data_IF_910532370781
#
_entry.id   IF_910532370781
#
_cell.length_a   1.000
_cell.length_b   1.000
_cell.length_c   1.000
_cell.angle_alpha   90.00
_cell.angle_beta   90.00
_cell.angle_gamma   90.00
#
_symmetry.space_group_name_H-M   'P 1'
#
loop_
_entity.id
_entity.type
_entity.pdbx_description
1 polymer ?
#
# COMPACT_ATOMS: atom_id res chain seq x y z
N UNK A 1 16.08 8.86 17.14
CA UNK A 1 15.32 8.24 16.09
C UNK A 1 14.50 7.63 16.80
N UNK A 2 13.59 7.52 17.02
CA UNK A 2 12.02 6.58 17.26
C UNK A 2 11.27 6.86 15.94
N UNK A 3 11.47 6.51 14.82
CA UNK A 3 10.70 6.75 13.93
C UNK A 3 9.64 5.82 14.38
N UNK A 4 8.31 6.69 14.73
CA UNK A 4 7.29 6.53 15.48
C UNK A 4 6.15 5.62 14.70
N UNK A 5 5.95 4.32 15.68
CA UNK A 5 5.31 3.30 15.29
C UNK A 5 3.89 4.06 14.01
N UNK A 6 3.31 5.22 15.12
CA UNK A 6 2.59 5.61 15.04
C UNK A 6 2.26 6.11 13.32
N UNK A 7 3.51 7.03 12.79
CA UNK A 7 3.60 7.55 11.42
C UNK A 7 3.79 6.15 10.68
N UNK A 8 4.53 5.50 10.84
CA UNK A 8 4.38 4.17 10.04
C UNK A 8 3.03 3.39 9.48
N UNK A 9 1.95 3.23 10.89
CA UNK A 9 0.93 2.78 10.51
C UNK A 9 -0.33 3.86 9.85
N UNK A 10 0.11 5.07 10.09
CA UNK A 10 -0.43 5.93 9.09
C UNK A 10 0.01 5.86 7.73
N UNK A 11 1.21 6.17 7.35
CA UNK A 11 1.77 6.33 6.00
C UNK A 11 0.78 4.35 5.38
N UNK A 12 0.88 3.43 5.87
CA UNK A 12 0.83 2.43 5.34
C UNK A 12 -1.25 2.45 5.25
N UNK A 13 -1.45 3.00 6.25
CA UNK A 13 -2.83 3.17 6.47
C UNK A 13 -3.53 3.80 5.05
N UNK A 14 -2.73 4.83 5.06
CA UNK A 14 -2.80 5.60 3.43
C UNK A 14 -2.55 5.12 2.13
N UNK A 15 -1.58 4.33 2.14
CA UNK A 15 -1.24 3.52 1.18
C UNK A 15 -2.41 2.27 0.74
N UNK A 16 -2.66 1.65 1.76
CA UNK A 16 -3.64 0.81 1.46
C UNK A 16 -5.25 1.20 1.31
N UNK A 17 -5.61 2.36 1.53
CA UNK A 17 -6.77 3.13 1.94
C UNK A 17 -6.99 3.32 0.14
N UNK A 18 -5.59 4.44 -0.66
CA UNK A 18 -5.27 4.76 -1.46
C UNK A 18 -5.16 3.39 -3.05
N UNK A 19 -5.17 2.62 -2.67
CA UNK A 19 -5.06 1.63 -4.08
C UNK A 19 -6.57 1.12 -3.82
N UNK A 20 -6.83 1.02 -5.13
CA UNK A 20 -8.10 1.08 -5.33
C UNK A 20 -8.24 0.08 -6.51
N UNK A 21 -8.95 -0.93 -6.77
CA UNK A 21 -9.48 -0.89 -8.26
C UNK A 21 -10.92 -1.29 -8.61
N UNK A 22 -11.46 -1.98 -9.58
CA UNK A 22 -12.53 -2.42 -10.10
C UNK A 22 -12.68 -3.95 -9.71
N UNK A 23 -13.36 -4.75 -8.85
CA UNK A 23 -13.10 -5.81 -8.93
C UNK A 23 -14.30 -6.88 -9.58
N UNK A 24 -14.45 -7.99 -10.29
CA UNK A 24 -15.39 -8.91 -10.96
C UNK A 24 -16.95 -8.09 -10.95
N UNK A 25 -17.13 -8.10 -9.64
CA UNK A 25 -18.53 -7.34 -9.47
C UNK A 25 -19.05 -5.36 -10.03
N UNK A 26 -18.10 -5.43 -10.35
CA UNK A 26 -17.81 -3.79 -10.96
C UNK A 26 -18.20 -2.66 -9.83
N UNK A 27 -17.32 -3.14 -8.59
CA UNK A 27 -17.40 -2.30 -7.77
C UNK A 27 -15.70 -1.88 -7.39
N UNK A 28 -15.94 -0.75 -7.02
CA UNK A 28 -14.47 0.41 -6.14
C UNK A 28 -14.25 -1.07 -5.22
N UNK A 29 -13.13 -1.06 -4.99
CA UNK A 29 -12.31 -1.65 -3.40
C UNK A 29 -11.36 -1.26 -3.44
N UNK A 30 -10.68 -1.25 -1.73
CA UNK A 30 -9.17 -0.34 -1.63
C UNK A 30 -8.77 -1.57 -1.16
N UNK A 31 -7.18 -1.95 -1.38
CA UNK A 31 -6.35 -2.98 -0.87
C UNK A 31 -6.77 -2.92 1.06
N UNK A 32 -7.50 -2.10 1.59
CA UNK A 32 -7.66 -1.64 3.11
C UNK A 32 -8.97 -2.75 3.43
N UNK A 33 -9.79 -2.71 2.24
CA UNK A 33 -11.43 -3.09 2.79
C UNK A 33 -11.22 -4.15 1.93
N UNK A 34 -10.12 -5.21 1.73
CA UNK A 34 -10.32 -7.04 1.57
C UNK A 34 -9.64 -7.28 2.58
N UNK A 35 -8.30 -6.67 2.54
CA UNK A 35 -7.50 -6.75 4.08
C UNK A 35 -8.63 -6.43 5.11
N UNK A 36 -9.42 -6.32 5.28
CA UNK A 36 -10.64 -6.41 5.97
C UNK A 36 -9.84 -5.05 7.55
N UNK A 37 -9.24 -4.32 7.20
CA UNK A 37 -8.40 -3.95 8.20
C UNK A 37 -9.75 -2.84 8.77
N UNK A 38 -9.33 -2.96 10.64
CA UNK A 38 -10.52 -2.59 11.09
C UNK A 38 -11.34 -3.11 11.54
N UNK A 39 -11.91 -4.06 10.91
CA UNK A 39 -13.17 -4.77 11.08
C UNK A 39 -12.51 -6.18 12.12
N UNK A 40 -12.71 -6.82 12.68
CA UNK A 40 -13.68 -8.26 13.61
C UNK A 40 -12.09 -8.25 14.40
N UNK A 41 -10.67 -7.65 14.38
CA UNK A 41 -9.83 -7.68 15.20
C UNK A 41 -8.98 -8.58 14.81
N UNK A 42 -9.26 -9.53 13.35
CA UNK A 42 -8.06 -10.35 12.82
C UNK A 42 -7.03 -9.88 11.74
N UNK A 43 -5.81 -9.35 11.83
CA UNK A 43 -5.35 -9.47 10.55
C UNK A 43 -4.99 -10.04 9.39
N UNK A 44 -5.89 -9.89 8.42
CA UNK A 44 -5.48 -10.47 7.27
C UNK A 44 -3.90 -10.40 6.22
N UNK A 45 -3.64 -10.81 5.89
CA UNK A 45 -2.39 -10.88 5.32
C UNK A 45 -2.58 -10.49 3.97
N UNK A 46 -1.60 -9.92 3.17
CA UNK A 46 -1.71 -10.04 1.32
C UNK A 46 -1.82 -11.45 1.03
N UNK A 47 -1.04 -12.48 1.80
CA UNK A 47 -0.83 -13.67 1.41
C UNK A 47 -1.90 -14.55 1.26
N UNK A 48 -2.72 -14.12 2.41
CA UNK A 48 -4.51 -14.30 2.40
C UNK A 48 -5.29 -14.39 1.25
N UNK A 49 -4.76 -13.18 0.68
CA UNK A 49 -5.79 -12.20 -0.43
C UNK A 49 -6.47 -13.40 -1.76
N UNK A 50 -7.57 -13.22 -2.59
CA UNK A 50 -7.67 -14.00 -3.51
C UNK A 50 -6.81 -13.25 -4.83
N UNK A 51 -6.61 -14.04 -5.35
CA UNK A 51 -5.31 -13.74 -6.83
C UNK A 51 -5.79 -12.46 -7.44
N UNK A 52 -7.32 -12.83 -7.77
CA UNK A 52 -8.06 -11.91 -8.43
C UNK A 52 -8.02 -9.86 -7.93
N UNK A 53 -7.78 -10.28 -6.34
CA UNK A 53 -7.66 -9.10 -5.60
C UNK A 53 -6.19 -8.37 -5.56
N UNK A 54 -5.24 -9.82 -5.37
CA UNK A 54 -3.74 -9.26 -5.28
C UNK A 54 -3.44 -8.58 -6.33
N UNK A 55 -4.19 -9.51 -7.91
CA UNK A 55 -3.70 -8.61 -9.67
C UNK A 55 -4.28 -7.14 -9.44
N UNK A 56 -5.70 -6.89 -9.38
CA UNK A 56 -6.19 -5.43 -8.81
C UNK A 56 -5.09 -4.23 -7.91
N UNK A 57 -4.95 -4.64 -6.63
CA UNK A 57 -3.97 -3.93 -6.08
C UNK A 57 -2.44 -3.98 -6.65
N UNK A 58 -1.81 -5.25 -7.35
CA UNK A 58 -0.54 -5.09 -8.04
C UNK A 58 -0.60 -3.47 -9.09
N UNK A 59 -1.46 -4.20 -9.86
CA UNK A 59 -1.56 -2.91 -11.03
C UNK A 59 -2.28 -1.73 -10.22
N UNK A 60 -3.02 -1.18 -9.94
CA UNK A 60 -3.32 -0.39 -9.13
C UNK A 60 -2.04 0.54 -8.45
N UNK A 61 -1.55 -0.39 -7.54
CA UNK A 61 0.31 0.33 -7.07
C UNK A 61 0.94 0.57 -8.16
N UNK A 62 1.18 0.10 -9.45
CA UNK A 62 1.93 -0.08 -10.58
C UNK A 62 1.68 0.96 -11.54
N UNK A 63 0.10 1.83 -11.50
CA UNK A 63 -0.36 2.59 -12.19
C UNK A 63 0.34 4.14 -11.47
N UNK A 64 -0.01 3.67 -9.85
CA UNK A 64 0.16 4.95 -9.01
C UNK A 64 1.60 5.15 -8.36
N UNK A 65 2.35 4.56 -9.17
CA UNK A 65 3.71 4.35 -9.27
C UNK A 65 4.69 4.53 -10.66
N UNK A 66 3.83 4.70 -11.66
CA UNK A 66 4.04 5.17 -12.94
C UNK A 66 5.31 3.86 -12.86
N UNK A 67 4.98 2.53 -12.59
CA UNK A 67 5.80 1.33 -12.96
C UNK A 67 5.51 0.12 -13.74
N UNK A 68 5.97 0.02 -14.90
CA UNK A 68 5.59 -1.05 -15.83
C UNK A 68 6.35 -2.37 -15.88
N UNK A 69 6.68 -2.93 -14.97
CA UNK A 69 7.75 -4.17 -15.27
C UNK A 69 7.09 -4.72 -15.63
N UNK A 70 6.76 -6.16 -14.97
CA UNK A 70 5.70 -6.84 -15.52
C UNK A 70 4.17 -6.99 -15.52
N UNK A 71 3.39 -7.73 -16.30
CA UNK A 71 2.53 -8.43 -16.47
C UNK A 71 2.04 -9.33 -14.99
N UNK A 72 0.85 -8.63 -13.84
CA UNK A 72 0.20 -9.32 -13.07
C UNK A 72 0.13 -10.64 -13.38
N UNK A 73 -0.49 -11.02 -14.40
CA UNK A 73 -1.32 -12.12 -14.81
C UNK A 73 -0.13 -13.75 -14.95
N UNK A 74 1.25 -13.40 -15.10
CA UNK A 74 2.10 -13.99 -15.28
C UNK A 74 2.77 -14.47 -13.95
N UNK A 75 2.52 -13.85 -13.30
CA UNK A 75 2.99 -13.95 -12.05
C UNK A 75 2.56 -15.29 -11.22
N UNK A 76 2.98 -15.94 -10.29
CA UNK A 76 2.49 -17.16 -9.16
C UNK A 76 1.72 -16.93 -8.21
N UNK A 77 0.80 -16.79 -7.44
CA UNK A 77 -0.04 -15.95 -6.17
C UNK A 77 1.19 -15.50 -5.31
N UNK A 78 2.26 -16.57 -4.87
CA UNK A 78 2.74 -16.48 -3.93
C UNK A 78 3.86 -14.84 -3.94
N UNK A 79 4.78 -15.07 -5.08
CA UNK A 79 5.52 -13.82 -5.99
C UNK A 79 4.68 -12.67 -5.74
N UNK A 80 3.14 -13.03 -6.73
CA UNK A 80 2.61 -11.03 -6.44
C UNK A 80 2.29 -10.74 -5.30
N UNK A 81 2.24 -11.36 -4.17
CA UNK A 81 1.43 -11.02 -2.79
C UNK A 81 2.94 -10.78 -2.65
N UNK A 82 4.06 -11.31 -2.76
CA UNK A 82 5.28 -10.57 -2.51
C UNK A 82 5.60 -9.14 -3.20
N UNK A 83 5.82 -9.18 -4.56
CA UNK A 83 5.63 -7.95 -4.87
C UNK A 83 5.12 -6.96 -4.48
N UNK A 84 3.67 -7.49 -4.50
CA UNK A 84 2.21 -6.17 -3.65
C UNK A 84 2.84 -5.47 -2.54
N UNK A 85 3.74 -6.50 -1.60
CA UNK A 85 4.07 -6.00 -0.21
C UNK A 85 5.43 -5.28 -0.18
N UNK A 86 6.01 -5.71 -1.49
CA UNK A 86 7.37 -4.81 -0.89
C UNK A 86 7.05 -3.35 -1.78
N UNK A 87 6.23 -3.12 -2.53
CA UNK A 87 5.73 -1.90 -3.21
C UNK A 87 4.72 -1.13 -2.20
N UNK A 88 4.22 -1.78 -1.64
CA UNK A 88 3.26 -0.80 -0.16
C UNK A 88 4.32 -0.04 0.73
N UNK A 89 4.99 -1.18 1.48
CA UNK A 89 6.60 -0.60 2.12
C UNK A 89 6.97 0.47 1.60
N UNK A 90 7.39 0.28 0.31
CA UNK A 90 8.24 1.37 -0.38
C UNK A 90 7.75 2.38 -0.99
N UNK A 91 6.11 2.74 -0.90
CA UNK A 91 5.28 3.60 -0.44
C UNK A 91 5.30 4.41 0.73
N UNK A 92 4.59 3.37 1.51
CA UNK A 92 4.47 3.96 2.93
C UNK A 92 6.04 4.29 3.50
N UNK A 93 7.61 3.96 2.88
CA UNK A 93 8.60 4.61 3.31
C UNK A 93 8.54 5.83 2.55
N UNK A 94 8.41 6.24 1.61
CA UNK A 94 8.37 7.40 0.96
C UNK A 94 7.42 8.58 1.24
N UNK A 95 6.40 8.26 1.72
CA UNK A 95 5.24 9.20 2.71
C UNK A 95 6.23 9.50 3.89
N UNK A 96 6.84 8.41 4.86
CA UNK A 96 7.62 8.90 6.31
C UNK A 96 9.01 9.90 5.53
N UNK A 97 9.46 9.19 4.48
CA UNK A 97 10.45 10.20 4.23
C UNK A 97 10.41 11.70 3.95
N UNK A 98 9.07 11.82 3.31
CA UNK A 98 8.66 13.14 2.43
C UNK A 98 8.01 13.81 3.60
N UNK A 99 7.28 13.14 4.67
CA UNK A 99 6.89 13.78 6.26
C UNK A 99 7.90 14.40 6.93
N UNK A 100 8.86 13.57 7.59
CA UNK A 100 10.47 14.00 7.55
C UNK A 100 10.84 15.17 7.38
N UNK A 101 10.81 15.40 6.04
CA UNK A 101 11.81 16.57 5.42
C UNK A 101 10.47 18.05 5.41
N UNK A 102 9.52 17.81 5.71
CA UNK A 102 8.27 18.56 5.97
C UNK A 102 8.71 19.36 6.75
N UNK A 103 8.93 18.58 7.82
CA UNK A 103 9.20 18.80 9.37
C UNK A 103 10.30 19.62 9.61
N UNK A 104 12.01 19.06 8.76
CA UNK A 104 12.54 20.16 8.91
C UNK A 104 12.77 21.41 8.14
N UNK A 105 11.39 21.57 7.66
CA UNK A 105 11.75 22.88 6.60
C UNK A 105 10.90 24.01 7.07
N UNK A 106 10.22 23.62 8.20
CA UNK A 106 9.82 24.16 8.97
C UNK A 106 10.26 24.83 10.14
N UNK A 107 11.28 23.87 10.90
CA UNK A 107 11.65 24.57 11.82
C UNK A 107 12.86 25.72 10.97
N UNK A 108 13.38 25.62 9.70
CA UNK A 108 14.38 26.57 9.26
C UNK A 108 14.31 27.75 8.92
N UNK A 109 11.99 28.07 8.60
CA UNK A 109 11.82 29.38 8.63
C UNK A 109 11.08 29.99 9.79
N UNK A 110 11.64 29.26 10.79
CA UNK A 110 11.25 30.34 12.10
C UNK A 110 12.02 30.41 13.02
N UNK A 111 13.42 30.91 12.30
CA UNK A 111 14.65 30.69 13.11
C UNK A 111 15.34 32.56 12.21
#
# INVERSE_FOLDING_TARGET
MTTNIKEIMIALNQVLTTTVWVNEDRQIVSLADELKIGKNNAPRSIEDLARTSLVGAYVSLQIRTDNFDVAAESMETRDLALRVKEMVFAEAKKIMDASNVADKAHVAMAA
#
